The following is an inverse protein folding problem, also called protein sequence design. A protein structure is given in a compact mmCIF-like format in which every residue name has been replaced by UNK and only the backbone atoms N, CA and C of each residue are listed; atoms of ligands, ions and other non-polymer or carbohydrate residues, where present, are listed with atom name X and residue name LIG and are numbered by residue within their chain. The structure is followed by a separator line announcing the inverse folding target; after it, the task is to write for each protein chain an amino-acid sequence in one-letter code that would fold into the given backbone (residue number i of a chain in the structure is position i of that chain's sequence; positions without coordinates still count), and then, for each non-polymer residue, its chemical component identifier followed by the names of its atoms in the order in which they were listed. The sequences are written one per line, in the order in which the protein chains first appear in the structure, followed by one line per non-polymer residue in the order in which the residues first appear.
data_IF_302240096475
#
_entry.id   IF_302240096475
#
_cell.length_a   1.000
_cell.length_b   1.000
_cell.length_c   1.000
_cell.angle_alpha   90.00
_cell.angle_beta   90.00
_cell.angle_gamma   90.00
#
_symmetry.space_group_name_H-M   'P 1'
#
loop_
_entity.id
_entity.type
_entity.pdbx_description
1 polymer ?
#
# COMPACT_ATOMS: atom_id res chain seq x y z
N UNK A 1 2.74 -11.20 -4.61
CA UNK A 1 2.52 -9.26 -4.53
C UNK A 1 2.32 -9.15 -5.96
N UNK A 2 1.26 -8.50 -6.03
CA UNK A 2 0.55 -7.96 -7.53
C UNK A 2 1.86 -7.18 -7.82
N UNK A 3 2.74 -6.47 -7.42
CA UNK A 3 4.02 -6.10 -7.91
C UNK A 3 4.97 -6.70 -9.09
N UNK A 4 5.01 -8.13 -8.41
CA UNK A 4 5.45 -8.83 -9.29
C UNK A 4 5.08 -9.68 -10.08
N UNK A 5 3.42 -9.87 -10.01
CA UNK A 5 2.34 -10.99 -10.78
C UNK A 5 2.26 -9.94 -12.40
N UNK A 6 2.31 -8.62 -12.85
CA UNK A 6 2.91 -8.44 -14.20
C UNK A 6 3.84 -8.19 -14.59
N UNK A 7 3.96 -9.12 -16.07
CA UNK A 7 5.29 -8.53 -16.93
C UNK A 7 5.69 -7.67 -16.75
N UNK A 8 6.67 -7.16 -16.84
CA UNK A 8 7.20 -5.76 -17.06
C UNK A 8 7.42 -5.16 -18.13
N UNK A 9 7.63 -6.17 -19.40
CA UNK A 9 7.52 -5.75 -20.59
C UNK A 9 6.76 -5.56 -21.59
N UNK A 10 5.78 -6.12 -20.89
CA UNK A 10 4.36 -6.33 -21.87
C UNK A 10 3.55 -5.06 -21.50
N UNK A 11 2.54 -4.54 -22.15
CA UNK A 11 1.91 -3.39 -22.03
C UNK A 11 0.28 -4.48 -21.40
N UNK A 12 -0.37 -3.07 -20.79
CA UNK A 12 -1.57 -3.68 -20.30
C UNK A 12 -2.35 -4.49 -21.01
N UNK A 13 -2.56 -3.93 -22.57
CA UNK A 13 -3.44 -4.71 -23.38
C UNK A 13 -2.84 -6.19 -24.14
N UNK A 14 -1.73 -6.78 -23.72
CA UNK A 14 -1.09 -7.73 -24.43
C UNK A 14 -1.14 -8.58 -23.61
N UNK A 15 -1.31 -7.98 -22.00
CA UNK A 15 -1.09 -9.17 -21.27
C UNK A 15 -2.87 -9.56 -20.68
N UNK A 16 -3.53 -8.54 -21.14
CA UNK A 16 -5.13 -9.24 -20.82
C UNK A 16 -5.26 -10.00 -22.34
N UNK A 17 -4.81 -9.57 -23.36
CA UNK A 17 -5.10 -10.44 -24.78
C UNK A 17 -4.66 -11.62 -24.99
N UNK A 18 -3.21 -11.89 -24.08
CA UNK A 18 -2.74 -12.86 -23.83
C UNK A 18 -3.53 -14.43 -23.06
N UNK A 19 -4.19 -13.84 -22.33
CA UNK A 19 -4.86 -14.97 -21.40
C UNK A 19 -6.50 -15.09 -22.67
N UNK A 20 -6.93 -13.62 -23.01
CA UNK A 20 -8.24 -14.21 -23.76
C UNK A 20 -7.40 -15.25 -25.09
N UNK A 21 -6.55 -14.54 -25.83
CA UNK A 21 -6.28 -15.65 -26.79
C UNK A 21 -5.93 -17.17 -26.47
N UNK A 22 -5.04 -17.31 -25.25
CA UNK A 22 -4.90 -18.83 -24.86
C UNK A 22 -6.21 -19.12 -24.40
N UNK A 23 -6.97 -18.87 -23.90
CA UNK A 23 -8.22 -19.80 -23.10
C UNK A 23 -9.56 -19.12 -23.46
N UNK A 24 -9.85 -18.54 -24.72
CA UNK A 24 -11.04 -18.70 -25.24
C UNK A 24 -11.13 -18.45 -26.54
N UNK A 25 -11.98 -18.39 -27.49
CA UNK A 25 -12.40 -18.20 -28.84
C UNK A 25 -12.23 -16.27 -29.09
N UNK A 26 -12.05 -15.80 -28.20
CA UNK A 26 -12.14 -14.31 -28.63
C UNK A 26 -10.67 -14.23 -29.33
N UNK A 27 -10.63 -13.43 -30.90
CA UNK A 27 -9.57 -12.67 -31.51
C UNK A 27 -9.93 -11.48 -32.21
N UNK A 28 -8.68 -11.01 -32.09
CA UNK A 28 -8.60 -9.87 -33.22
C UNK A 28 -9.60 -8.67 -32.43
N UNK A 29 -11.04 -8.12 -33.15
CA UNK A 29 -11.65 -7.09 -32.66
C UNK A 29 -11.98 -7.40 -31.44
N UNK A 30 -12.44 -8.78 -31.36
CA UNK A 30 -13.44 -9.19 -30.28
C UNK A 30 -12.73 -9.78 -28.98
N UNK A 31 -11.58 -9.70 -28.98
CA UNK A 31 -10.24 -9.87 -27.94
C UNK A 31 -9.98 -8.13 -27.51
N UNK A 32 -9.86 -7.19 -28.34
CA UNK A 32 -9.73 -6.14 -28.06
C UNK A 32 -11.31 -5.31 -27.05
N UNK A 33 -12.31 -5.17 -27.88
CA UNK A 33 -13.62 -5.13 -27.37
C UNK A 33 -13.66 -5.74 -25.87
N UNK A 34 -13.55 -6.92 -25.85
CA UNK A 34 -13.56 -7.35 -24.30
C UNK A 34 -12.57 -6.94 -23.22
N UNK A 35 -11.06 -6.94 -23.80
CA UNK A 35 -10.14 -6.18 -22.96
C UNK A 35 -10.18 -4.70 -22.68
N UNK A 36 -11.31 -3.58 -23.82
CA UNK A 36 -11.37 -2.44 -23.13
C UNK A 36 -12.32 -2.30 -21.66
N UNK A 37 -14.06 -3.32 -22.36
CA UNK A 37 -14.72 -3.75 -21.34
C UNK A 37 -13.92 -3.69 -19.90
N UNK A 38 -13.48 -5.22 -19.54
CA UNK A 38 -11.86 -5.69 -18.78
C UNK A 38 -11.77 -3.95 -17.69
N UNK A 39 -10.94 -3.07 -18.65
CA UNK A 39 -10.42 -2.01 -18.38
C UNK A 39 -11.59 -0.77 -17.56
N UNK A 40 -12.89 -1.08 -18.14
CA UNK A 40 -13.57 -0.15 -17.88
C UNK A 40 -14.27 -0.92 -16.44
N UNK A 41 -14.72 -1.85 -16.23
CA UNK A 41 -14.80 -2.61 -15.12
C UNK A 41 -13.41 -2.71 -13.91
N UNK A 42 -12.37 -2.07 -14.21
CA UNK A 42 -11.96 -1.98 -12.68
C UNK A 42 -11.57 -0.61 -12.28
N UNK A 43 -12.49 0.60 -13.37
CA UNK A 43 -12.41 2.42 -13.43
C UNK A 43 -10.76 2.16 -13.81
N UNK A 44 -10.13 1.45 -14.55
CA UNK A 44 -8.79 2.33 -15.43
C UNK A 44 -9.20 2.88 -17.21
N UNK A 45 -8.64 4.43 -17.35
CA UNK A 45 -9.29 4.52 -18.83
C UNK A 45 -8.83 3.84 -19.77
N UNK A 46 -9.53 3.40 -20.66
CA UNK A 46 -8.92 2.89 -22.20
C UNK A 46 -7.90 3.07 -22.66
N UNK A 47 -7.47 4.52 -22.17
CA UNK A 47 -6.18 4.97 -23.08
C UNK A 47 -5.09 4.49 -22.49
N UNK A 48 -5.46 3.78 -21.09
CA UNK A 48 -4.07 3.13 -20.57
C UNK A 48 -3.74 1.81 -21.20
N UNK A 49 -4.70 1.20 -22.01
CA UNK A 49 -4.26 0.18 -22.73
C UNK A 49 -2.73 -0.36 -23.08
N UNK A 50 -1.58 0.59 -23.96
CA UNK A 50 -0.52 0.73 -24.09
C UNK A 50 0.33 1.45 -23.06
N UNK A 51 -0.68 1.11 -22.12
CA UNK A 51 0.51 1.45 -21.00
C UNK A 51 1.58 0.35 -20.70
N UNK A 52 2.86 0.57 -20.43
CA UNK A 52 3.36 -0.50 -19.33
C UNK A 52 3.26 -0.37 -17.58
N UNK A 53 3.71 -1.64 -17.14
CA UNK A 53 3.68 -2.00 -15.59
C UNK A 53 3.91 -0.67 -14.41
N UNK A 54 5.10 -0.23 -15.41
CA UNK A 54 5.87 0.63 -14.34
C UNK A 54 5.40 2.52 -14.52
N UNK A 55 4.42 2.23 -15.72
CA UNK A 55 3.87 3.58 -15.63
C UNK A 55 3.00 4.07 -15.12
N UNK A 56 2.36 3.02 -14.09
CA UNK A 56 1.10 2.46 -13.75
C UNK A 56 1.19 2.69 -12.30
N UNK A 57 0.41 3.47 -11.18
CA UNK A 57 0.41 3.52 -10.05
C UNK A 57 0.12 2.24 -9.03
N UNK A 58 0.29 1.81 -7.97
CA UNK A 58 0.30 0.71 -7.32
C UNK A 58 -1.18 -0.04 -7.45
N UNK A 59 -2.24 0.53 -6.98
CA UNK A 59 -3.43 0.38 -7.32
C UNK A 59 -4.00 0.27 -8.51
N UNK A 60 -3.61 0.59 -9.78
CA UNK A 60 -3.75 0.20 -11.08
C UNK A 60 -3.25 -0.61 -11.16
N UNK A 61 -2.11 -0.81 -11.05
CA UNK A 61 -1.43 -2.73 -11.37
C UNK A 61 -2.53 -3.07 -10.41
N UNK A 62 -2.51 -3.24 -9.47
CA UNK A 62 -3.55 -4.70 -8.91
C UNK A 62 -4.91 -4.80 -9.75
N UNK A 63 -5.66 -3.64 -9.84
CA UNK A 63 -7.18 -3.33 -10.98
C UNK A 63 -6.66 -4.17 -11.85
N UNK A 64 -5.31 -3.92 -13.01
CA UNK A 64 -5.04 -4.73 -14.03
C UNK A 64 -4.56 -6.15 -13.41
N UNK A 65 -4.08 -6.28 -12.32
CA UNK A 65 -4.39 -7.94 -12.38
C UNK A 65 -6.02 -8.63 -11.70
N UNK A 66 -6.86 -8.11 -11.51
CA UNK A 66 -7.94 -7.97 -11.13
C UNK A 66 -8.56 -8.63 -11.95
N UNK A 67 -8.30 -7.90 -13.64
CA UNK A 67 -9.01 -7.45 -14.81
C UNK A 67 -8.36 -8.63 -15.54
N UNK A 68 -7.12 -9.05 -15.51
CA UNK A 68 -6.86 -10.28 -16.10
C UNK A 68 -7.48 -11.72 -15.21
N UNK A 69 -7.87 -11.65 -14.13
CA UNK A 69 -8.47 -12.65 -13.46
C UNK A 69 -9.96 -12.98 -13.46
N UNK A 70 -10.50 -11.55 -14.16
CA UNK A 70 -11.74 -11.83 -14.27
C UNK A 70 -12.06 -11.86 -16.28
N UNK A 71 -10.79 -12.23 -16.88
CA UNK A 71 -10.88 -12.34 -18.32
C UNK A 71 -11.52 -13.22 -18.73
N UNK A 72 -11.77 -14.16 -18.31
CA UNK A 72 -12.90 -15.56 -18.42
C UNK A 72 -13.72 -15.70 -17.52
N UNK A 73 -13.94 -14.60 -17.01
CA UNK A 73 -15.50 -14.81 -15.93
C UNK A 73 -15.24 -15.83 -15.73
N UNK A 74 -14.59 -16.50 -14.58
CA UNK A 74 -14.37 -17.45 -13.47
C UNK A 74 -15.20 -17.85 -12.88
N UNK A 75 -16.29 -18.66 -12.22
CA UNK A 75 -17.19 -18.94 -11.04
C UNK A 75 -16.55 -19.00 -9.78
N UNK A 76 -14.88 -19.21 -9.83
CA UNK A 76 -14.12 -19.35 -8.14
C UNK A 76 -12.64 -18.12 -8.52
N UNK A 77 -12.66 -17.53 -7.75
CA UNK A 77 -11.18 -16.65 -7.41
C UNK A 77 -10.16 -17.27 -6.36
N UNK A 78 -9.33 -17.35 -6.59
CA UNK A 78 -8.26 -17.78 -5.08
C UNK A 78 -7.77 -15.90 -4.88
N UNK A 79 -7.63 -14.96 -4.33
CA UNK A 79 -6.97 -14.13 -3.82
C UNK A 79 -6.30 -14.25 -2.87
N UNK A 80 -5.01 -14.09 -3.48
CA UNK A 80 -3.23 -13.94 -2.21
C UNK A 80 -3.33 -12.91 -2.16
N UNK A 81 -3.41 -12.43 -0.93
CA UNK A 81 -2.70 -11.02 -1.00
C UNK A 81 -3.33 -9.57 -1.13
N UNK A 82 -4.13 -10.00 -2.30
CA UNK A 82 -4.80 -9.09 -3.49
C UNK A 82 -4.50 -7.09 -2.66
N UNK A 83 -4.23 -7.15 -1.49
CA UNK A 83 -3.91 -5.72 -1.22
C UNK A 83 -2.25 -5.25 -0.63
N UNK A 84 -1.65 -6.53 -0.49
CA UNK A 84 -0.07 -6.38 -0.18
C UNK A 84 0.28 -5.33 -0.82
N UNK A 85 0.81 -4.10 -0.18
CA UNK A 85 1.86 -2.88 -0.24
C UNK A 85 1.21 -1.68 -1.10
N UNK A 86 -0.25 -1.82 -0.47
CA UNK A 86 -1.03 -0.68 -1.30
C UNK A 86 -0.84 -0.14 -0.37
N UNK A 87 -1.92 1.56 0.07
CA UNK A 87 -2.36 2.40 1.24
C UNK A 87 -3.07 1.91 1.59
N UNK A 88 -3.78 2.14 2.57
CA UNK A 88 -4.91 2.20 3.35
C UNK A 88 -6.33 2.24 2.58
N UNK A 89 -6.10 3.67 1.73
CA UNK A 89 -7.35 3.71 0.97
C UNK A 89 -7.37 3.31 -0.40
N UNK A 90 -6.45 3.30 -0.97
CA UNK A 90 -6.50 2.44 -2.21
C UNK A 90 -6.49 0.90 -1.77
N UNK A 91 -6.22 0.50 -0.87
CA UNK A 91 -7.35 -1.10 -0.57
C UNK A 91 -8.10 -1.14 -0.35
N UNK A 92 -8.94 0.03 0.23
CA UNK A 92 -10.26 -0.14 0.86
C UNK A 92 -10.88 0.42 -1.17
N UNK A 93 -10.45 0.81 -1.83
CA UNK A 93 -11.17 1.25 -2.84
C UNK A 93 -11.42 0.04 -3.33
N UNK A 94 -9.97 -0.89 -3.66
CA UNK A 94 -9.86 -2.15 -4.07
C UNK A 94 -10.99 -3.32 -3.92
N UNK A 95 -10.91 -3.67 -2.71
CA UNK A 95 -11.85 -3.87 -1.94
C UNK A 95 -13.03 -3.93 -2.39
N UNK A 96 -13.50 -2.55 -1.77
CA UNK A 96 -14.78 -2.49 -2.52
C UNK A 96 -15.40 -2.71 -4.17
N UNK A 97 -14.18 -2.49 -4.89
CA UNK A 97 -14.47 -2.50 -6.12
C UNK A 97 -14.66 -4.30 -6.93
N UNK A 98 -13.82 -5.14 -5.75
CA UNK A 98 -13.97 -6.92 -6.26
C UNK A 98 -15.09 -7.31 -5.22
N UNK A 99 -15.83 -6.63 -4.28
CA UNK A 99 -17.35 -6.89 -3.78
C UNK A 99 -18.21 -6.30 -4.51
N UNK A 100 -18.21 -5.15 -5.02
CA UNK A 100 -19.01 -4.89 -6.17
C UNK A 100 -19.18 -5.76 -7.58
N UNK A 101 -18.14 -5.99 -7.85
CA UNK A 101 -17.86 -7.28 -9.37
C UNK A 101 -18.29 -8.37 -8.81
N UNK A 102 -18.01 -8.92 -7.32
CA UNK A 102 -18.53 -10.00 -7.32
C UNK A 102 -20.15 -10.09 -6.69
N UNK A 103 -20.78 -9.39 -6.78
CA UNK A 103 -22.18 -8.83 -6.32
C UNK A 103 -23.07 -8.82 -7.91
N UNK A 104 -22.22 -8.53 -9.20
CA UNK A 104 -22.76 -7.72 -10.52
C UNK A 104 -22.43 -9.07 -11.30
N UNK A 105 -21.26 -9.99 -11.30
CA UNK A 105 -20.83 -11.26 -11.86
C UNK A 105 -21.31 -12.58 -11.25
N UNK A 106 -21.09 -12.78 -9.78
CA UNK A 106 -21.71 -13.53 -9.18
C UNK A 106 -20.64 -14.84 -8.74
N UNK A 107 -19.62 -14.31 -8.98
CA UNK A 107 -18.32 -15.39 -8.71
C UNK A 107 -17.89 -15.70 -7.15
N UNK A 108 -17.42 -16.77 -6.78
CA UNK A 108 -16.71 -16.60 -5.36
C UNK A 108 -15.79 -16.40 -5.12
N UNK A 109 -15.26 -16.06 -4.02
CA UNK A 109 -13.80 -15.78 -3.58
C UNK A 109 -13.33 -16.73 -2.86
N UNK A 110 -12.33 -17.02 -2.73
CA UNK A 110 -11.48 -17.67 -1.52
C UNK A 110 -10.10 -16.24 -1.51
N UNK A 111 -10.86 -15.48 -0.30
CA UNK A 111 -9.90 -14.33 -0.10
C UNK A 111 -8.54 -14.91 1.33
N UNK A 112 -7.47 -15.10 0.96
CA UNK A 112 -6.14 -15.31 1.80
C UNK A 112 -5.49 -13.84 2.16
N UNK A 113 -5.38 -13.66 3.23
CA UNK A 113 -4.74 -12.43 4.01
C UNK A 113 -4.52 -12.39 5.57
N UNK A 114 -3.49 -11.81 6.08
CA UNK A 114 -2.99 -11.63 7.15
C UNK A 114 -3.65 -10.47 7.92
N UNK A 115 -4.48 -9.53 7.33
CA UNK A 115 -5.42 -8.79 7.89
C UNK A 115 -6.88 -9.20 8.49
N UNK A 116 -6.95 -9.51 9.39
CA UNK A 116 -8.21 -10.42 9.88
C UNK A 116 -8.99 -9.57 10.31
N UNK A 117 -8.92 -7.91 10.35
CA UNK A 117 -9.77 -7.10 10.96
C UNK A 117 -10.86 -6.59 9.63
N UNK A 118 -10.01 -6.39 8.42
CA UNK A 118 -9.87 -6.23 7.32
C UNK A 118 -11.51 -7.59 6.67
N UNK A 119 -10.66 -8.44 6.75
CA UNK A 119 -11.12 -9.84 6.43
C UNK A 119 -12.47 -9.73 7.05
N UNK A 120 -12.55 -9.40 8.60
CA UNK A 120 -14.11 -9.13 9.37
C UNK A 120 -15.25 -8.55 9.01
N UNK A 121 -15.06 -7.86 7.87
CA UNK A 121 -15.84 -6.92 7.58
C UNK A 121 -16.66 -7.00 6.61
N UNK A 122 -15.99 -8.03 5.74
CA UNK A 122 -17.05 -8.60 4.35
C UNK A 122 -17.32 -9.55 4.42
N UNK A 123 -15.85 -10.73 4.57
CA UNK A 123 -16.70 -12.36 4.78
C UNK A 123 -17.67 -12.83 5.13
N UNK A 124 -17.92 -13.43 4.47
CA UNK A 124 -19.65 -14.56 4.71
C UNK A 124 -19.33 -15.57 6.09
N UNK A 125 -17.64 -16.06 5.60
CA UNK A 125 -17.04 -17.20 6.40
C UNK A 125 -15.46 -16.84 7.05
N UNK A 126 -14.71 -17.37 7.90
CA UNK A 126 -13.34 -16.76 8.33
C UNK A 126 -12.70 -18.54 8.50
N UNK A 127 -11.62 -18.96 7.96
CA UNK A 127 -11.31 -20.30 8.12
C UNK A 127 -9.37 -19.81 8.74
N UNK A 128 -9.33 -19.78 9.93
CA UNK A 128 -7.98 -19.54 10.21
C UNK A 128 -7.00 -20.79 10.91
N UNK A 129 -6.09 -20.45 9.97
CA UNK A 129 -5.09 -21.57 9.96
C UNK A 129 -3.51 -21.51 10.84
N UNK A 130 -3.62 -22.45 11.75
CA UNK A 130 -2.44 -22.40 12.35
C UNK A 130 -1.21 -23.72 12.67
N UNK A 131 0.36 -23.17 12.08
CA UNK A 131 1.18 -24.11 11.86
C UNK A 131 0.37 -25.39 10.74
N UNK A 132 -0.21 -25.01 9.65
CA UNK A 132 -0.66 -25.60 8.66
C UNK A 132 -1.73 -26.44 9.29
N UNK A 133 -2.50 -26.16 10.16
CA UNK A 133 -3.68 -26.55 10.51
C UNK A 133 -4.66 -25.91 10.26
N UNK A 134 -5.92 -26.32 9.77
CA UNK A 134 -7.23 -25.62 9.99
C UNK A 134 -7.49 -25.80 11.77
N UNK A 135 -7.60 -24.39 12.31
CA UNK A 135 -7.89 -24.53 13.64
C UNK A 135 -9.19 -24.46 13.86
N UNK A 136 -9.78 -23.18 13.47
CA UNK A 136 -10.95 -22.59 13.34
C UNK A 136 -11.93 -22.66 12.13
N UNK A 137 -13.17 -22.55 11.78
CA UNK A 137 -14.05 -22.21 10.60
C UNK A 137 -15.25 -22.14 10.95
N UNK A 138 -15.85 -20.73 11.08
CA UNK A 138 -17.23 -20.53 11.35
C UNK A 138 -17.02 -19.19 10.23
N UNK A 139 -19.09 -18.61 10.70
CA UNK A 139 -19.63 -17.27 10.36
C UNK A 139 -18.59 -16.12 10.62
N UNK A 140 -18.01 -15.17 10.00
CA UNK A 140 -17.27 -14.07 10.50
C UNK A 140 -17.90 -13.38 11.70
N UNK A 141 -18.89 -13.64 11.84
CA UNK A 141 -19.93 -12.69 12.75
C UNK A 141 -19.22 -13.41 14.08
N UNK A 142 -19.28 -15.01 14.61
CA UNK A 142 -19.01 -15.52 15.47
C UNK A 142 -17.62 -15.94 15.41
N UNK A 143 -16.66 -15.36 14.45
CA UNK A 143 -15.14 -15.25 15.04
C UNK A 143 -14.79 -13.52 15.52
N UNK A 144 -15.85 -12.45 15.21
CA UNK A 144 -15.47 -11.27 15.00
C UNK A 144 -15.88 -11.38 16.72
N UNK A 145 -16.52 -12.04 17.31
CA UNK A 145 -17.26 -12.39 18.94
C UNK A 145 -16.14 -12.78 19.52
N UNK A 146 -14.98 -13.59 19.23
CA UNK A 146 -14.11 -14.10 19.58
C UNK A 146 -13.82 -15.12 19.26
N UNK A 147 -14.57 -16.17 18.75
CA UNK A 147 -14.45 -17.28 18.44
C UNK A 147 -14.35 -18.86 19.27
N UNK A 148 -14.35 -19.88 18.98
CA UNK A 148 -14.32 -21.08 20.09
C UNK A 148 -12.51 -21.33 20.84
N UNK A 149 -12.03 -21.44 19.52
CA UNK A 149 -10.21 -21.48 19.75
C UNK A 149 -9.53 -20.59 20.18
N UNK A 150 -8.49 -20.85 21.29
CA UNK A 150 -7.74 -20.09 22.09
C UNK A 150 -6.65 -19.23 21.16
N UNK A 151 -6.14 -19.59 19.99
CA UNK A 151 -5.85 -18.57 18.90
C UNK A 151 -6.40 -17.56 18.01
N UNK A 152 -7.39 -17.81 17.86
CA UNK A 152 -8.63 -17.06 17.44
C UNK A 152 -8.94 -15.90 18.43
N UNK A 153 -9.31 -15.93 19.32
CA UNK A 153 -9.44 -15.11 20.69
C UNK A 153 -8.38 -14.83 20.87
N UNK A 154 -6.70 -14.82 20.72
CA UNK A 154 -5.58 -14.05 20.70
C UNK A 154 -5.53 -12.89 19.72
N UNK A 155 -6.02 -13.65 18.77
CA UNK A 155 -6.21 -13.01 17.01
C UNK A 155 -7.14 -11.64 17.30
N UNK A 156 -8.29 -11.95 17.78
CA UNK A 156 -8.85 -10.73 17.89
C UNK A 156 -9.19 -9.97 18.81
N UNK A 157 -8.58 -10.49 20.12
CA UNK A 157 -7.83 -9.46 21.20
C UNK A 157 -7.07 -8.58 21.19
N UNK A 158 -5.98 -9.04 19.82
CA UNK A 158 -5.02 -8.36 18.95
C UNK A 158 -5.25 -7.41 18.40
N UNK A 159 -6.89 -7.10 17.50
CA UNK A 159 -7.13 -6.29 16.62
C UNK A 159 -7.35 -4.50 17.26
N UNK A 160 -6.96 -3.98 16.79
CA UNK A 160 -7.13 -2.89 16.96
C UNK A 160 -8.65 -2.23 16.79
N UNK A 161 -9.32 -2.11 17.63
CA UNK A 161 -10.70 -1.72 17.87
C UNK A 161 -10.90 -0.06 17.25
N UNK A 162 -11.50 -0.04 16.17
CA UNK A 162 -11.71 0.96 15.27
C UNK A 162 -13.04 1.89 16.00
N UNK A 163 -14.16 0.90 16.84
CA UNK A 163 -15.04 1.75 17.15
C UNK A 163 -15.36 1.30 18.68
N UNK A 164 -14.34 0.16 19.40
CA UNK A 164 -14.28 -0.61 20.51
C UNK A 164 -13.86 0.05 21.71
N UNK A 165 -14.00 -0.33 23.09
CA UNK A 165 -13.59 0.34 23.64
C UNK A 165 -12.03 -0.52 23.72
N UNK A 166 -10.43 0.31 24.18
CA UNK A 166 -9.28 -0.31 23.43
C UNK A 166 -8.87 -1.08 24.88
N UNK A 167 -8.34 -2.20 25.03
CA UNK A 167 -7.86 -2.54 25.97
C UNK A 167 -6.58 -2.06 26.15
N UNK A 168 -6.43 -0.80 26.68
CA UNK A 168 -4.93 0.02 27.43
C UNK A 168 -3.99 -1.11 27.65
N UNK A 169 -3.12 -1.02 27.27
CA UNK A 169 -2.07 -1.62 27.80
C UNK A 169 -1.03 -2.89 26.97
N UNK A 170 -2.09 -3.10 25.97
CA UNK A 170 -1.08 -4.31 24.90
C UNK A 170 0.39 -3.68 24.75
N UNK A 171 0.53 -2.64 24.45
CA UNK A 171 1.87 -2.18 23.58
C UNK A 171 2.49 -1.62 24.92
N UNK A 172 3.56 -1.75 25.77
CA UNK A 172 4.45 -0.86 26.99
C UNK A 172 4.33 0.42 26.42
N UNK A 173 4.03 1.26 27.24
CA UNK A 173 3.70 3.10 26.99
C UNK A 173 4.46 3.07 28.78
N UNK A 174 5.33 4.76 27.88
CA UNK A 174 5.81 5.17 29.62
C UNK A 174 4.90 5.83 30.37
N UNK A 175 4.74 5.71 31.95
CA UNK A 175 3.49 5.99 32.74
C UNK A 175 3.36 7.74 32.30
N UNK A 176 4.91 8.18 32.04
CA UNK A 176 5.17 9.37 31.55
C UNK A 176 5.70 10.13 30.49
N UNK A 177 5.39 10.64 29.57
CA UNK A 177 6.52 10.98 28.55
C UNK A 177 6.67 12.33 29.08
N UNK A 178 8.56 12.68 29.75
CA UNK A 178 8.73 13.49 29.46
C UNK A 178 9.14 13.94 28.40
N UNK A 179 9.01 14.69 27.65
CA UNK A 179 8.82 15.63 25.95
C UNK A 179 10.51 16.10 25.98
N UNK A 180 10.33 17.00 26.94
CA UNK A 180 11.38 18.14 27.41
C UNK A 180 10.99 19.22 26.50
N UNK A 181 11.61 20.47 26.73
CA UNK A 181 11.54 21.48 26.40
C UNK A 181 11.65 22.04 24.92
N UNK A 182 12.83 20.89 24.33
CA UNK A 182 13.31 21.66 23.04
C UNK A 182 13.36 20.08 21.69
N UNK A 183 12.73 20.17 20.52
CA UNK A 183 12.84 19.45 19.74
C UNK A 183 13.94 18.84 19.82
N UNK A 184 14.16 17.71 19.10
CA UNK A 184 15.15 16.85 18.63
C UNK A 184 15.09 16.90 17.04
N UNK A 185 14.25 17.00 16.72
CA UNK A 185 13.85 17.22 15.20
C UNK A 185 13.11 18.33 14.81
N UNK A 186 13.38 19.34 13.98
CA UNK A 186 12.54 20.62 13.84
C UNK A 186 12.64 20.64 12.11
N UNK A 187 11.50 20.46 11.83
CA UNK A 187 11.01 20.78 10.23
C UNK A 187 10.16 21.97 10.08
N UNK A 188 11.19 22.51 8.77
CA UNK A 188 10.31 24.16 9.05
C UNK A 188 10.40 24.20 7.79
N UNK A 189 8.94 24.48 6.97
CA UNK A 189 8.34 24.80 5.65
C UNK A 189 9.41 24.00 4.27
N UNK A 190 9.39 22.49 4.75
CA UNK A 190 10.07 21.48 3.81
C UNK A 190 9.64 21.93 3.00
N UNK A 191 9.77 21.76 1.24
CA UNK A 191 9.66 21.36 0.00
C UNK A 191 10.53 20.42 -0.82
N UNK A 192 9.97 19.90 -1.89
CA UNK A 192 10.94 19.49 -2.62
C UNK A 192 10.17 18.81 -3.76
N UNK A 193 10.95 19.65 -4.75
CA UNK A 193 10.70 18.91 -6.37
C UNK A 193 11.78 18.43 -6.79
N UNK A 194 11.45 17.35 -8.00
CA UNK A 194 12.18 16.64 -9.17
C UNK A 194 12.10 16.84 -10.52
N UNK A 195 13.30 17.62 -10.87
CA UNK A 195 13.15 18.20 -12.67
C UNK A 195 13.68 16.34 -13.26
N UNK A 196 12.30 16.21 -13.83
CA UNK A 196 13.24 15.39 -15.16
C UNK A 196 13.49 15.82 -16.41
N UNK A 197 14.96 15.10 -16.10
CA UNK A 197 15.54 15.71 -17.59
C UNK A 197 15.52 15.09 -19.21
N UNK A 198 14.36 15.32 -19.11
CA UNK A 198 13.81 15.04 -20.66
C UNK A 198 14.31 16.14 -22.13
N UNK A 199 14.58 15.60 -22.76
CA UNK A 199 15.45 16.62 -23.80
C UNK A 199 14.75 17.54 -24.59
N UNK A 200 13.18 17.51 -24.67
CA UNK A 200 12.01 18.29 -24.81
C UNK A 200 11.29 18.64 -24.12
N UNK A 201 11.32 18.36 -23.00
CA UNK A 201 9.89 19.17 -22.29
C UNK A 201 10.73 19.07 -20.83
N UNK A 202 11.27 20.17 -20.29
CA UNK A 202 11.80 19.82 -18.32
C UNK A 202 10.54 20.17 -17.35
N UNK A 203 10.42 18.83 -17.01
CA UNK A 203 8.42 19.13 -16.10
C UNK A 203 9.47 19.00 -14.76
N UNK A 204 8.99 19.93 -14.12
CA UNK A 204 8.98 19.84 -12.61
C UNK A 204 7.92 19.12 -11.89
N UNK A 205 8.26 18.22 -10.89
CA UNK A 205 7.03 17.55 -9.91
C UNK A 205 7.56 17.72 -8.42
N UNK A 206 6.22 18.57 -8.13
CA UNK A 206 6.48 18.97 -6.65
C UNK A 206 6.06 17.84 -5.30
N UNK A 207 6.85 17.40 -5.12
CA UNK A 207 7.02 15.96 -3.90
C UNK A 207 6.72 16.01 -2.94
N UNK A 208 7.00 17.44 -1.75
CA UNK A 208 6.88 17.77 -0.83
C UNK A 208 6.61 19.02 -1.02
N UNK A 209 5.59 19.81 -0.47
CA UNK A 209 5.15 21.20 -0.28
C UNK A 209 5.06 21.80 0.96
N UNK A 210 5.70 23.09 1.54
CA UNK A 210 5.55 23.51 2.55
C UNK A 210 5.09 22.47 4.03
N UNK A 211 5.88 21.49 4.72
CA UNK A 211 5.68 20.54 5.40
C UNK A 211 7.05 21.21 6.71
N UNK A 212 5.79 21.18 7.31
CA UNK A 212 6.28 21.77 9.01
C UNK A 212 5.60 20.97 10.46
N UNK A 213 7.00 20.45 11.15
CA UNK A 213 6.81 19.57 12.19
C UNK A 213 7.85 19.57 12.97
N UNK A 214 7.58 19.17 14.29
CA UNK A 214 8.54 18.64 15.60
C UNK A 214 8.56 17.29 15.44
N UNK A 215 9.12 17.04 16.64
CA UNK A 215 9.53 15.88 17.25
C UNK A 215 10.73 15.90 18.66
N UNK A 216 9.77 15.37 19.87
CA UNK A 216 10.33 15.63 20.88
C UNK A 216 11.31 14.24 21.66
N UNK A 217 11.98 14.37 22.46
CA UNK A 217 12.34 13.44 23.48
C UNK A 217 11.71 12.49 23.81
N UNK A 218 12.09 11.27 23.40
CA UNK A 218 10.86 10.10 23.81
C UNK A 218 9.50 9.96 22.86
N UNK A 219 9.46 10.84 22.27
CA UNK A 219 7.76 10.46 21.59
C UNK A 219 8.38 9.99 20.21
N UNK A 220 6.89 9.05 19.64
CA UNK A 220 7.00 8.26 18.82
C UNK A 220 5.55 9.29 18.31
N UNK A 221 6.12 9.83 17.17
CA UNK A 221 5.48 10.27 15.53
C UNK A 221 4.85 9.15 14.89
N UNK A 222 3.78 9.59 14.46
CA UNK A 222 3.44 8.20 13.07
C UNK A 222 3.26 9.73 11.97
N UNK A 223 3.96 9.17 10.45
CA UNK A 223 3.41 9.59 9.27
C UNK A 223 2.45 8.63 8.28
N UNK A 224 1.68 9.20 8.17
CA UNK A 224 0.57 8.19 7.25
C UNK A 224 0.48 9.14 6.17
N UNK A 225 -0.31 8.23 5.03
CA UNK A 225 -0.45 8.75 3.97
C UNK A 225 -1.01 7.74 2.43
N UNK A 226 -1.46 8.25 1.77
CA UNK A 226 -1.70 7.43 0.19
C UNK A 226 -0.22 7.54 -0.27
N UNK A 227 -0.07 6.20 -1.36
CA UNK A 227 1.44 5.87 -1.83
C UNK A 227 1.62 7.06 -2.77
N UNK A 228 2.84 7.39 -2.95
CA UNK A 228 3.52 8.33 -3.53
C UNK A 228 3.35 10.37 -3.00
N UNK A 229 2.89 10.24 -1.86
CA UNK A 229 2.12 11.31 -1.03
C UNK A 229 3.50 11.77 -0.16
N UNK A 230 4.62 11.47 -0.79
CA UNK A 230 5.83 12.06 0.04
C UNK A 230 6.57 11.73 1.26
N UNK A 231 5.72 10.62 1.61
CA UNK A 231 6.74 9.74 3.27
C UNK A 231 7.97 9.36 3.01
N UNK A 232 8.03 8.85 2.00
CA UNK A 232 9.66 8.27 1.71
C UNK A 232 10.40 9.69 1.63
N UNK A 233 10.06 10.49 0.82
CA UNK A 233 10.80 11.37 0.80
C UNK A 233 11.23 12.79 1.45
N UNK A 234 10.46 12.65 3.00
CA UNK A 234 10.36 13.18 3.77
C UNK A 234 11.47 12.49 4.82
N UNK A 235 11.37 11.63 4.54
CA UNK A 235 12.16 10.73 5.37
C UNK A 235 13.73 10.12 5.08
N UNK A 236 14.10 10.68 3.14
CA UNK A 236 15.14 11.15 3.11
C UNK A 236 15.92 12.06 3.06
N UNK A 237 14.91 13.39 3.05
CA UNK A 237 15.39 14.67 3.12
C UNK A 237 15.64 14.70 4.78
N UNK A 238 14.96 14.50 5.96
CA UNK A 238 15.70 14.27 7.54
C UNK A 238 16.51 13.47 7.44
N UNK A 239 16.97 12.18 6.87
CA UNK A 239 18.21 11.36 6.83
C UNK A 239 19.49 12.12 5.92
N UNK A 240 19.02 12.91 5.49
CA UNK A 240 20.27 13.92 4.24
C UNK A 240 20.62 13.18 3.56
N UNK A 241 20.14 12.10 3.11
CA UNK A 241 20.22 11.37 1.50
C UNK A 241 19.96 12.01 0.07
N UNK A 242 18.83 13.31 0.24
CA UNK A 242 18.43 14.05 -0.52
C UNK A 242 18.16 15.63 -0.14
N UNK A 243 18.89 16.56 -0.66
CA UNK A 243 18.56 17.85 -0.28
C UNK A 243 17.32 18.45 -0.84
N UNK A 244 16.67 19.34 0.00
CA UNK A 244 15.49 20.06 0.13
C UNK A 244 15.69 21.13 -0.95
N UNK A 245 14.39 21.10 -1.96
CA UNK A 245 14.21 22.63 -2.55
C UNK A 245 14.12 23.96 -1.78
N UNK A 246 13.16 23.76 -0.87
CA UNK A 246 13.29 24.82 0.14
C UNK A 246 13.30 24.30 1.23
N UNK A 247 13.30 25.31 2.34
CA UNK A 247 12.90 24.89 4.10
C UNK A 247 14.09 24.02 4.82
N UNK A 248 14.01 24.04 5.93
CA UNK A 248 15.03 23.96 6.97
C UNK A 248 14.92 22.57 7.75
N UNK A 249 16.09 21.76 8.34
CA UNK A 249 16.02 20.58 9.13
C UNK A 249 16.71 20.96 10.00
N UNK A 250 16.33 21.37 11.01
CA UNK A 250 16.98 21.37 12.60
C UNK A 250 17.08 19.86 13.10
N UNK A 251 18.23 19.74 13.75
CA UNK A 251 18.72 18.21 14.63
C UNK A 251 19.07 18.96 16.00
N UNK A 252 18.44 19.10 17.08
CA UNK A 252 18.65 19.26 18.58
C UNK A 252 19.26 20.78 18.20
N UNK A 253 18.32 21.36 17.77
CA UNK A 253 18.76 22.94 17.43
C UNK A 253 19.45 23.44 15.83
N UNK A 254 20.22 22.21 15.54
CA UNK A 254 21.23 22.44 14.76
C UNK A 254 21.05 22.25 13.23
N UNK A 255 20.69 23.57 12.32
CA UNK A 255 20.66 23.10 10.88
C UNK A 255 22.26 22.96 10.11
N UNK A 256 22.62 21.68 10.13
CA UNK A 256 23.86 21.22 9.14
C UNK A 256 23.55 21.40 8.22
N UNK A 257 23.55 22.16 6.70
CA UNK A 257 23.66 21.31 5.46
C UNK A 257 24.41 20.67 5.24
N UNK A 258 23.75 20.33 3.75
CA UNK A 258 24.64 18.75 3.42
C UNK A 258 26.17 18.70 3.11
N UNK A 259 26.21 19.87 3.04
CA UNK A 259 27.97 19.95 2.89
C UNK A 259 28.48 19.77 3.96
N UNK A 260 28.00 18.85 4.81
CA UNK A 260 29.40 18.48 6.42
C UNK A 260 29.17 17.34 5.85
N UNK A 261 28.43 16.21 5.56
CA UNK A 261 28.07 14.54 5.78
C UNK A 261 29.03 14.02 4.96
N UNK A 262 30.03 14.79 4.04
CA UNK A 262 30.91 14.20 2.98
C UNK A 262 32.85 14.11 3.40
N UNK A 263 32.46 14.71 4.80
CA UNK A 263 34.17 14.50 5.69
C UNK A 263 33.32 13.67 7.14
N UNK A 264 33.37 12.71 6.81
CA UNK A 264 33.37 11.56 7.75
C UNK A 264 34.89 11.68 8.42
N UNK A 265 35.42 12.20 8.85
CA UNK A 265 36.95 12.07 9.03
C UNK A 265 36.84 9.52 9.07
N UNK A 266 38.20 9.13 8.39
CA UNK A 266 38.32 8.09 8.14
C UNK A 266 38.91 7.57 9.54
N UNK A 267 38.84 7.87 10.62
CA UNK A 267 39.86 7.30 11.82
C UNK A 267 38.86 6.58 12.25
N UNK A 268 37.54 6.38 12.47
CA UNK A 268 37.13 4.94 12.40
C UNK A 268 37.51 3.22 12.19
N UNK A 269 38.51 3.37 11.07
CA UNK A 269 39.12 2.30 10.60
C UNK A 269 40.48 1.75 11.13
N UNK A 270 40.74 2.36 12.54
CA UNK A 270 42.20 2.11 12.98
C UNK A 270 41.70 1.88 14.53
N UNK A 271 40.85 0.78 14.28
CA UNK A 271 41.46 -0.21 15.95
C UNK A 271 40.96 -1.76 15.32
#
# INVERSE_FOLDING_TARGET
SALNALNPVLTVREQIEDVLKEHSDLKGKAAEDRTKELLSLIDIDVSRLDSYPHQLSGGMKQRVVIAIALALMPPFIIMDEPTTALDVIVEREILAKIIELRKELGFTILFITHDLNLLLEFADRVAIMKNGRLVELDKAQKIRSGGKHDYTQKLIRSLPSASGPREKGLLPRPESLDLGEQPILEVQNLSKSFHDSGIFNPRSIDVVKNVSFQVFPGEIIGLVGESGSGKSTIAKLITRLIRPTSGDIFLKGSNKKVSEARRVPLEYRKQ
#
